data_IF_634675764865
#
_entry.id   IF_634675764865
#
_cell.length_a   1.000
_cell.length_b   1.000
_cell.length_c   1.000
_cell.angle_alpha   90.00
_cell.angle_beta   90.00
_cell.angle_gamma   90.00
#
_symmetry.space_group_name_H-M   'P 1'
#
loop_
_entity.id
_entity.type
_entity.pdbx_description
1 polymer ?
#
# COMPACT_ATOMS: atom_id res chain seq x y z
N UNK A 1 -24.63 9.01 -72.58
CA UNK A 1 -24.82 7.74 -72.50
C UNK A 1 -25.04 7.13 -71.61
N UNK A 2 -26.10 6.88 -71.48
CA UNK A 2 -27.29 5.23 -70.53
C UNK A 2 -26.76 5.69 -68.84
N UNK A 3 -28.02 6.18 -68.10
CA UNK A 3 -29.18 5.25 -68.29
C UNK A 3 -28.93 3.62 -67.25
N UNK A 4 -29.28 3.41 -66.04
CA UNK A 4 -29.57 2.36 -65.64
C UNK A 4 -29.16 1.65 -64.06
N UNK A 5 -30.02 1.84 -63.29
CA UNK A 5 -31.39 1.12 -62.85
C UNK A 5 -31.23 0.11 -62.15
N UNK A 6 -31.64 -0.25 -61.23
CA UNK A 6 -32.13 -1.41 -60.26
C UNK A 6 -31.81 -1.67 -58.87
N UNK A 7 -32.62 -0.71 -57.91
CA UNK A 7 -33.75 -1.68 -56.99
C UNK A 7 -33.92 -2.53 -56.33
N UNK A 8 -33.48 -2.61 -54.91
CA UNK A 8 -34.02 -2.97 -53.74
C UNK A 8 -34.53 -4.51 -53.89
N UNK A 9 -34.31 -5.47 -52.61
CA UNK A 9 -35.47 -5.79 -51.50
C UNK A 9 -34.85 -5.67 -50.30
N UNK A 10 -36.03 -5.41 -49.31
CA UNK A 10 -35.49 -5.73 -48.18
C UNK A 10 -36.36 -7.23 -48.18
N UNK A 11 -36.40 -7.78 -46.70
CA UNK A 11 -36.36 -7.93 -45.43
C UNK A 11 -36.40 -9.36 -44.62
N UNK A 12 -36.10 -9.29 -43.32
CA UNK A 12 -36.58 -10.35 -42.49
C UNK A 12 -36.09 -9.96 -41.13
N UNK A 13 -37.11 -9.13 -40.16
CA UNK A 13 -36.86 -9.15 -38.85
C UNK A 13 -36.81 -10.85 -37.91
N UNK A 14 -36.06 -10.95 -36.86
CA UNK A 14 -36.45 -11.38 -36.06
C UNK A 14 -35.76 -11.13 -34.51
N UNK A 15 -36.73 -10.81 -33.77
CA UNK A 15 -36.17 -10.26 -32.26
C UNK A 15 -35.38 -11.49 -31.50
N UNK A 16 -34.37 -10.58 -30.71
CA UNK A 16 -33.53 -11.16 -29.68
C UNK A 16 -33.73 -9.71 -28.68
N UNK A 17 -33.99 -10.30 -27.07
CA UNK A 17 -34.15 -8.80 -26.36
C UNK A 17 -33.26 -8.08 -25.40
N UNK A 18 -32.60 -7.70 -24.89
CA UNK A 18 -31.16 -6.90 -24.85
C UNK A 18 -30.85 -7.14 -23.35
N UNK A 19 -29.79 -8.19 -23.61
CA UNK A 19 -28.84 -8.33 -22.61
C UNK A 19 -28.41 -7.08 -22.04
N UNK A 20 -28.02 -6.92 -20.39
CA UNK A 20 -28.56 -5.23 -19.59
C UNK A 20 -26.63 -5.38 -19.13
N UNK A 21 -25.85 -5.29 -20.54
CA UNK A 21 -24.23 -4.79 -20.01
C UNK A 21 -24.42 -3.74 -19.48
N UNK A 22 -24.84 -3.66 -18.66
CA UNK A 22 -24.73 -1.57 -18.15
C UNK A 22 -22.81 -1.30 -18.35
N UNK A 23 -22.68 -0.66 -19.01
CA UNK A 23 -21.38 0.77 -18.58
C UNK A 23 -20.59 0.29 -17.45
N UNK A 24 -19.97 -0.41 -17.17
CA UNK A 24 -18.71 -0.08 -16.25
C UNK A 24 -17.99 0.91 -16.79
N UNK A 25 -18.23 2.15 -16.44
CA UNK A 25 -17.53 2.80 -16.71
C UNK A 25 -16.47 2.72 -15.85
N UNK A 26 -15.29 2.55 -16.51
CA UNK A 26 -13.77 2.07 -15.73
C UNK A 26 -13.67 3.67 -15.27
N UNK A 27 -13.48 4.14 -14.20
CA UNK A 27 -12.66 4.77 -13.75
C UNK A 27 -11.47 4.72 -13.28
N UNK A 28 -10.90 4.27 -14.46
CA UNK A 28 -9.07 4.61 -14.12
C UNK A 28 -9.19 6.28 -14.11
N UNK A 29 -9.50 6.24 -13.11
CA UNK A 29 -8.91 8.03 -12.81
C UNK A 29 -7.13 7.93 -13.16
N UNK A 30 -6.64 8.65 -13.92
CA UNK A 30 -5.59 8.54 -14.44
C UNK A 30 -4.78 8.83 -13.08
N UNK A 31 -4.02 8.50 -12.25
CA UNK A 31 -3.38 8.27 -11.03
C UNK A 31 -2.53 9.47 -11.30
N UNK A 32 -2.58 11.06 -10.81
CA UNK A 32 -2.02 12.02 -10.89
C UNK A 32 -0.63 11.25 -9.94
N UNK A 33 0.74 11.02 -10.60
CA UNK A 33 1.63 10.98 -9.36
C UNK A 33 1.77 11.95 -8.96
N UNK A 34 1.52 12.22 -7.51
CA UNK A 34 1.92 13.17 -6.39
C UNK A 34 2.89 13.78 -7.05
N UNK A 35 3.06 14.95 -6.55
CA UNK A 35 4.60 15.75 -6.91
C UNK A 35 4.96 15.26 -5.65
N UNK A 36 6.90 15.68 -5.83
CA UNK A 36 7.75 15.22 -4.63
C UNK A 36 7.33 16.57 -3.85
N UNK A 37 7.39 16.38 -2.28
CA UNK A 37 7.64 17.84 -1.11
C UNK A 37 8.68 18.68 -1.66
N UNK A 38 8.91 20.00 -1.54
CA UNK A 38 9.69 20.47 -1.22
C UNK A 38 10.66 19.78 0.18
N UNK A 39 12.46 20.19 -0.38
CA UNK A 39 13.05 19.03 -0.10
C UNK A 39 13.89 20.16 1.96
N UNK A 40 13.82 20.66 1.88
CA UNK A 40 13.27 21.84 2.82
C UNK A 40 12.80 21.78 3.58
N UNK A 41 11.42 21.94 3.32
CA UNK A 41 9.86 21.38 4.07
C UNK A 41 10.04 20.10 4.33
N UNK A 42 11.00 19.08 3.52
CA UNK A 42 10.43 17.61 4.07
C UNK A 42 11.33 17.36 5.36
N UNK A 43 12.51 18.25 5.28
CA UNK A 43 13.59 17.74 6.57
C UNK A 43 13.32 18.72 7.56
N UNK A 44 12.63 19.46 7.51
CA UNK A 44 11.92 20.94 9.19
C UNK A 44 11.02 19.99 9.57
N UNK A 45 10.40 19.21 8.55
CA UNK A 45 9.08 18.64 9.19
C UNK A 45 9.07 17.15 9.61
N UNK A 46 10.51 16.18 8.97
CA UNK A 46 11.04 15.19 9.45
C UNK A 46 11.74 15.73 10.92
N UNK A 47 12.55 16.77 11.64
CA UNK A 47 12.90 16.43 12.85
C UNK A 47 12.17 17.20 13.37
N UNK A 48 11.26 17.68 13.18
CA UNK A 48 10.10 18.48 13.96
C UNK A 48 8.93 17.07 14.50
N UNK A 49 8.73 15.70 13.75
CA UNK A 49 8.33 14.79 14.13
C UNK A 49 9.42 13.48 14.68
N UNK A 50 10.61 13.58 14.54
CA UNK A 50 11.30 13.11 15.15
C UNK A 50 11.88 13.19 16.61
N UNK A 51 11.25 14.40 17.13
CA UNK A 51 11.46 14.71 18.37
C UNK A 51 10.11 14.79 18.73
N UNK A 52 8.70 14.51 18.35
CA UNK A 52 7.95 13.33 18.93
C UNK A 52 7.61 12.17 19.23
N UNK A 53 8.42 11.63 18.16
CA UNK A 53 8.42 10.35 18.18
C UNK A 53 9.40 9.73 19.42
N UNK A 54 10.55 10.04 20.29
CA UNK A 54 11.13 10.44 20.98
C UNK A 54 10.72 10.44 22.10
N UNK A 55 9.58 12.14 22.58
CA UNK A 55 8.93 11.81 23.76
C UNK A 55 7.75 10.96 23.49
N UNK A 56 7.60 10.25 22.64
CA UNK A 56 6.38 9.25 22.46
C UNK A 56 7.03 7.73 23.30
N UNK A 57 8.01 7.73 22.64
CA UNK A 57 9.19 6.45 23.46
C UNK A 57 9.46 6.89 24.97
N UNK A 58 9.49 7.75 25.45
CA UNK A 58 9.53 7.93 26.67
C UNK A 58 8.00 7.72 27.41
N UNK A 59 7.13 8.11 26.66
CA UNK A 59 6.09 8.14 27.34
C UNK A 59 5.40 6.54 27.58
N UNK A 60 5.68 5.99 26.47
CA UNK A 60 5.61 4.53 26.23
C UNK A 60 6.18 3.75 27.84
N UNK A 61 7.47 3.85 27.35
CA UNK A 61 8.25 3.84 28.44
C UNK A 61 7.69 3.81 30.04
N UNK A 62 7.64 5.21 29.96
CA UNK A 62 7.23 5.31 31.59
C UNK A 62 5.11 4.66 32.07
N UNK A 63 4.92 4.80 30.77
CA UNK A 63 3.22 3.96 31.53
C UNK A 63 3.14 2.89 31.41
N UNK A 64 4.32 1.92 30.90
CA UNK A 64 4.81 0.25 30.26
C UNK A 64 3.54 -0.02 29.22
N UNK A 65 3.85 0.90 28.00
CA UNK A 65 2.50 0.55 27.18
C UNK A 65 3.36 -0.11 25.69
N UNK A 66 2.78 -0.92 25.38
CA UNK A 66 3.48 -1.67 24.35
C UNK A 66 3.06 -1.05 22.84
N UNK A 67 3.89 -1.30 21.67
CA UNK A 67 3.71 -0.75 20.28
C UNK A 67 3.85 -1.16 19.60
N UNK A 68 3.33 -1.88 18.76
CA UNK A 68 3.90 -2.58 17.58
C UNK A 68 3.40 -2.20 16.08
N UNK A 69 4.29 -1.52 15.17
CA UNK A 69 4.06 -1.60 13.82
C UNK A 69 4.42 -1.94 12.95
N UNK A 70 3.85 -2.72 11.75
CA UNK A 70 3.65 -3.36 10.75
C UNK A 70 3.75 -2.48 9.76
N UNK A 71 4.94 -2.39 8.68
CA UNK A 71 4.99 -2.37 7.81
C UNK A 71 5.15 -3.32 6.18
N UNK A 72 4.01 -3.21 5.92
CA UNK A 72 3.59 -3.79 4.55
C UNK A 72 3.60 -3.11 3.25
N UNK A 73 3.82 -3.73 2.08
CA UNK A 73 3.97 -3.22 0.72
C UNK A 73 4.80 -3.65 -0.25
N UNK A 74 4.98 -3.00 -1.50
CA UNK A 74 5.58 -3.41 -2.95
C UNK A 74 6.74 -3.59 -2.37
N UNK A 75 7.14 -4.39 -3.70
CA UNK A 75 9.02 -4.28 -3.48
C UNK A 75 9.25 -2.82 -3.67
N UNK A 76 10.31 -2.50 -3.58
CA UNK A 76 11.25 -0.79 -3.83
C UNK A 76 10.16 0.32 -3.15
N UNK A 77 9.13 0.11 -2.73
CA UNK A 77 8.39 1.62 -1.89
C UNK A 77 8.58 1.79 -1.11
N UNK A 78 9.34 1.42 -0.69
CA UNK A 78 10.21 2.49 0.45
C UNK A 78 10.27 2.13 1.88
N UNK A 79 10.05 0.51 2.41
CA UNK A 79 9.51 0.43 3.53
C UNK A 79 10.70 0.98 4.80
N UNK A 80 12.01 0.26 3.75
CA UNK A 80 13.30 0.37 5.06
C UNK A 80 13.47 1.82 4.99
N UNK A 81 13.34 2.72 3.93
CA UNK A 81 13.60 4.13 4.24
C UNK A 81 12.61 5.05 5.80
N UNK A 82 11.34 4.15 5.18
CA UNK A 82 10.58 4.98 6.35
C UNK A 82 10.81 4.45 8.25
N UNK A 83 11.08 3.30 7.89
CA UNK A 83 11.49 2.31 9.10
C UNK A 83 12.94 3.41 9.67
N UNK A 84 13.90 3.52 8.89
CA UNK A 84 15.52 4.42 9.14
C UNK A 84 14.94 5.54 10.03
N UNK A 85 13.95 6.30 8.84
CA UNK A 85 13.89 7.69 9.21
C UNK A 85 12.70 7.97 10.57
N UNK A 86 12.37 6.58 11.02
CA UNK A 86 11.39 6.40 12.76
C UNK A 86 12.19 6.51 13.78
N UNK A 87 13.60 5.13 12.83
CA UNK A 87 14.20 4.67 14.51
C UNK A 87 15.17 5.66 14.31
N UNK A 88 15.72 6.71 13.90
CA UNK A 88 17.14 7.53 13.76
C UNK A 88 17.58 8.14 15.02
N UNK A 89 16.47 8.51 15.79
CA UNK A 89 16.56 9.10 17.20
C UNK A 89 16.21 8.24 18.27
N UNK A 90 15.92 7.13 17.97
CA UNK A 90 15.33 6.53 19.35
C UNK A 90 16.32 5.79 19.78
N UNK A 91 15.89 5.33 20.82
CA UNK A 91 16.55 4.74 22.02
C UNK A 91 16.36 3.42 21.46
N UNK A 92 17.88 2.44 21.00
CA UNK A 92 17.59 1.00 20.40
C UNK A 92 17.34 -0.33 21.30
N UNK A 93 17.68 0.45 22.56
CA UNK A 93 17.29 -0.46 23.56
C UNK A 93 15.40 -0.56 24.03
N UNK A 94 14.75 0.54 23.71
CA UNK A 94 13.45 0.86 24.27
C UNK A 94 12.75 -0.10 22.40
N UNK A 95 13.40 0.46 21.34
CA UNK A 95 12.77 -0.10 20.29
C UNK A 95 13.74 -0.99 19.58
N UNK A 96 12.34 -2.13 19.14
CA UNK A 96 13.25 -3.40 18.54
C UNK A 96 12.72 -3.20 16.79
N UNK A 97 14.04 -3.45 16.24
CA UNK A 97 13.21 -3.75 14.39
C UNK A 97 13.66 -5.55 14.44
N UNK A 98 12.07 -5.53 14.17
CA UNK A 98 11.92 -6.74 13.78
C UNK A 98 12.00 -7.65 12.20
N UNK A 99 12.88 -8.21 11.77
CA UNK A 99 13.35 -8.32 9.85
C UNK A 99 13.27 -9.40 9.73
N UNK A 100 12.21 -10.63 9.59
CA UNK A 100 11.81 -12.10 9.69
C UNK A 100 12.09 -12.13 8.22
N UNK A 101 13.31 -12.95 8.22
CA UNK A 101 13.67 -13.51 6.64
C UNK A 101 12.83 -14.80 6.54
N UNK A 102 12.64 -15.74 5.19
CA UNK A 102 11.95 -17.22 4.80
C UNK A 102 11.79 -18.12 6.40
N UNK A 103 10.98 -18.18 6.44
CA UNK A 103 10.88 -19.60 7.45
C UNK A 103 11.67 -20.62 7.42
N UNK A 104 12.60 -21.00 8.20
CA UNK A 104 13.07 -22.29 8.74
C UNK A 104 12.37 -23.50 8.42
N UNK A 105 12.77 -24.33 7.92
CA UNK A 105 12.18 -25.78 7.75
C UNK A 105 11.44 -26.42 9.37
N UNK A 106 11.76 -26.01 10.03
CA UNK A 106 11.48 -25.84 11.59
C UNK A 106 10.11 -25.21 11.95
N UNK A 107 9.80 -23.69 11.57
CA UNK A 107 9.18 -22.69 11.18
C UNK A 107 8.48 -23.25 10.76
N UNK A 108 8.70 -23.88 9.52
CA UNK A 108 6.92 -24.21 8.34
C UNK A 108 6.48 -25.48 9.02
N UNK A 109 6.66 -25.97 10.26
CA UNK A 109 5.92 -27.10 10.21
C UNK A 109 5.43 -26.73 11.94
N UNK A 110 5.36 -25.37 12.24
CA UNK A 110 5.44 -24.54 13.51
C UNK A 110 4.01 -23.96 13.09
N UNK A 111 3.17 -23.36 14.05
CA UNK A 111 1.71 -22.63 13.95
C UNK A 111 2.47 -21.14 13.44
N UNK A 112 1.79 -20.71 12.28
CA UNK A 112 2.15 -19.93 11.14
C UNK A 112 2.27 -18.73 12.19
N UNK A 113 1.88 -17.60 12.91
CA UNK A 113 2.07 -16.86 13.87
C UNK A 113 3.07 -17.00 15.04
N UNK A 114 3.49 -18.35 15.28
CA UNK A 114 4.19 -18.05 16.68
C UNK A 114 5.57 -17.69 16.09
N UNK A 115 6.08 -17.46 15.52
CA UNK A 115 7.63 -16.68 15.07
C UNK A 115 7.25 -15.31 14.86
N UNK A 116 6.12 -15.01 14.85
CA UNK A 116 5.74 -13.51 14.87
C UNK A 116 5.50 -12.79 16.18
N UNK A 117 4.88 -13.72 17.37
CA UNK A 117 4.19 -13.59 17.96
C UNK A 117 5.61 -13.39 19.06
N UNK A 118 6.77 -14.34 19.25
CA UNK A 118 7.74 -14.10 19.39
C UNK A 118 8.52 -12.66 19.72
N UNK A 119 8.28 -11.95 18.40
CA UNK A 119 8.60 -10.55 18.28
C UNK A 119 7.50 -9.52 18.81
N UNK A 120 6.64 -9.80 19.00
CA UNK A 120 6.06 -8.50 19.97
C UNK A 120 6.39 -8.36 21.41
N UNK A 121 6.28 -6.76 21.54
CA UNK A 121 6.41 -6.25 22.87
C UNK A 121 5.76 -7.17 24.15
#
# INVERSE_FOLDING_TARGET
>A
MTDDKGKKKAKDSADAAPGDGGPGASHADKATVPKKLDREAYEHELERLQVELVKMQEWVKKEGRRVAVVFEGRDAAGKGGTIKRITEHLNPRVVRIAALASPSDRERTEWYFQRYVAELP
#
